data_IF_074739855616
#
_entry.id   IF_074739855616
#
_cell.length_a   1.000
_cell.length_b   1.000
_cell.length_c   1.000
_cell.angle_alpha   90.00
_cell.angle_beta   90.00
_cell.angle_gamma   90.00
#
_symmetry.space_group_name_H-M   'P 1'
#
loop_
_entity.id
_entity.type
_entity.pdbx_description
1 polymer ?
#
# COMPACT_ATOMS: atom_id res chain seq x y z
N UNK A 1 18.93 -14.85 21.24
CA UNK A 1 18.89 -14.77 20.02
C UNK A 1 19.86 -14.01 19.07
N UNK A 2 20.73 -13.84 18.16
CA UNK A 2 21.27 -13.53 17.87
C UNK A 2 20.43 -12.44 16.44
N UNK A 3 20.38 -10.95 16.91
CA UNK A 3 19.59 -10.40 15.67
C UNK A 3 20.04 -10.97 14.29
N UNK A 4 19.32 -11.56 13.60
CA UNK A 4 19.04 -11.13 12.26
C UNK A 4 19.14 -9.76 11.52
N UNK A 5 19.96 -9.24 11.28
CA UNK A 5 20.01 -7.77 10.61
C UNK A 5 19.63 -8.14 9.40
N UNK A 6 19.96 -9.01 8.54
CA UNK A 6 19.98 -8.95 7.04
C UNK A 6 18.20 -9.18 6.93
N UNK A 7 16.98 -9.94 8.26
CA UNK A 7 16.06 -10.10 8.08
C UNK A 7 14.93 -9.22 8.47
N UNK A 8 15.87 -8.16 9.74
CA UNK A 8 15.35 -6.77 9.82
C UNK A 8 15.32 -5.90 8.75
N UNK A 9 15.92 -5.68 7.98
CA UNK A 9 16.20 -4.65 6.85
C UNK A 9 14.83 -4.95 6.16
N UNK A 10 14.82 -6.97 5.90
CA UNK A 10 14.31 -7.13 4.40
C UNK A 10 12.94 -7.26 4.80
N UNK A 11 12.17 -6.91 6.71
CA UNK A 11 10.89 -6.65 6.96
C UNK A 11 10.69 -5.07 6.76
N UNK A 12 11.95 -4.48 7.25
CA UNK A 12 11.99 -2.77 6.90
C UNK A 12 11.52 -2.39 5.38
N UNK A 13 12.11 -3.16 4.45
CA UNK A 13 11.69 -3.34 2.84
C UNK A 13 10.60 -3.48 3.31
N UNK A 14 9.82 -4.40 3.35
CA UNK A 14 8.27 -4.81 3.04
C UNK A 14 7.69 -3.75 3.62
N UNK A 15 7.73 -3.02 4.68
CA UNK A 15 6.68 -2.03 5.07
C UNK A 15 7.01 -0.67 4.10
N UNK A 16 8.19 -0.45 3.90
CA UNK A 16 8.42 0.68 2.47
C UNK A 16 7.98 0.71 1.02
N UNK A 17 7.37 -0.74 0.70
CA UNK A 17 6.91 -1.28 -0.26
C UNK A 17 5.72 -1.07 0.12
N UNK A 18 5.00 -1.24 0.98
CA UNK A 18 3.66 -1.42 1.21
C UNK A 18 2.79 -0.12 1.24
N UNK A 19 3.69 0.96 1.83
CA UNK A 19 3.50 2.26 2.11
C UNK A 19 3.35 3.16 0.27
N UNK A 20 4.72 2.64 0.10
CA UNK A 20 5.13 2.90 -1.55
C UNK A 20 3.87 2.91 -2.53
N UNK A 21 3.01 1.79 -2.49
CA UNK A 21 2.29 1.34 -3.12
C UNK A 21 0.68 2.35 -2.64
N UNK A 22 0.53 1.75 -1.10
CA UNK A 22 -0.79 2.10 -0.88
C UNK A 22 -1.34 4.05 -1.07
N UNK A 23 -0.19 4.45 -0.65
CA UNK A 23 -0.36 5.99 -0.23
C UNK A 23 -0.40 6.87 -1.52
N UNK A 24 0.34 6.31 -2.66
CA UNK A 24 0.01 7.43 -4.07
C UNK A 24 -1.76 6.89 -4.47
N UNK A 25 -2.52 6.59 -4.12
CA UNK A 25 -3.82 7.06 -4.56
C UNK A 25 -4.47 8.81 -4.75
N UNK A 26 -3.87 9.41 -3.22
CA UNK A 26 -4.22 10.71 -3.55
C UNK A 26 -3.82 11.26 -4.70
N UNK A 27 -2.90 11.36 -4.62
CA UNK A 27 -2.20 12.14 -6.17
C UNK A 27 -2.77 11.68 -7.68
N UNK A 28 -3.14 10.45 -7.53
CA UNK A 28 -3.31 9.83 -8.60
C UNK A 28 -5.08 10.14 -8.79
N UNK A 29 -5.72 10.05 -7.76
CA UNK A 29 -7.34 10.60 -8.30
C UNK A 29 -7.62 11.63 -9.04
N UNK A 30 -7.09 12.79 -8.85
CA UNK A 30 -7.34 13.73 -10.04
C UNK A 30 -7.05 13.29 -11.73
N UNK A 31 -5.85 12.76 -12.02
CA UNK A 31 -5.94 11.97 -13.24
C UNK A 31 -6.21 10.90 -13.71
N UNK A 32 -7.08 10.08 -12.71
CA UNK A 32 -8.18 9.47 -12.73
C UNK A 32 -9.57 9.74 -13.13
N UNK A 33 -10.22 10.96 -12.70
CA UNK A 33 -11.00 11.64 -12.80
C UNK A 33 -11.17 11.92 -14.19
N UNK A 34 -9.91 12.57 -14.49
CA UNK A 34 -9.95 13.10 -16.14
C UNK A 34 -9.52 12.43 -17.37
N UNK A 35 -8.46 11.23 -16.95
CA UNK A 35 -8.68 10.22 -17.85
C UNK A 35 -9.81 9.31 -17.91
N UNK A 36 -10.50 8.95 -17.52
CA UNK A 36 -11.83 8.41 -16.69
C UNK A 36 -13.03 9.17 -17.50
N UNK A 37 -12.81 10.38 -17.27
CA UNK A 37 -14.65 11.58 -17.87
C UNK A 37 -14.98 11.36 -16.51
N UNK A 38 -15.11 10.65 -15.27
CA UNK A 38 -15.65 10.73 -14.26
C UNK A 38 -16.39 12.06 -14.13
N UNK A 39 -17.79 11.68 -13.67
CA UNK A 39 -18.78 13.04 -14.09
C UNK A 39 -19.27 13.25 -12.75
N UNK A 40 -18.61 12.51 -11.29
CA UNK A 40 -19.03 12.22 -10.47
C UNK A 40 -17.78 11.81 -9.38
N UNK A 41 -17.55 12.95 -8.72
CA UNK A 41 -16.53 12.25 -7.58
C UNK A 41 -16.53 11.39 -6.73
N UNK A 42 -17.91 11.15 -6.58
CA UNK A 42 -18.35 9.62 -5.49
C UNK A 42 -17.44 8.47 -6.58
N UNK A 43 -17.86 8.39 -7.64
CA UNK A 43 -17.14 7.73 -8.63
C UNK A 43 -15.50 7.18 -8.50
N UNK A 44 -14.60 8.13 -8.48
CA UNK A 44 -13.28 8.05 -7.62
C UNK A 44 -13.55 7.99 -6.18
N UNK A 45 -14.20 8.10 -5.97
CA UNK A 45 -14.08 7.11 -4.28
C UNK A 45 -14.19 5.83 -4.18
N UNK A 46 -15.07 5.25 -5.09
CA UNK A 46 -15.11 3.62 -5.40
C UNK A 46 -13.53 2.95 -5.44
N UNK A 47 -12.57 3.83 -5.87
CA UNK A 47 -11.20 2.93 -6.09
C UNK A 47 -10.67 2.95 -4.20
N UNK A 48 -10.46 4.35 -3.54
CA UNK A 48 -10.08 3.76 -2.15
C UNK A 48 -11.53 2.73 -1.47
N UNK A 49 -12.80 2.95 -1.71
CA UNK A 49 -13.67 2.33 -1.56
C UNK A 49 -13.15 0.32 -1.70
N UNK A 50 -12.96 -0.03 -2.92
CA UNK A 50 -12.70 -1.09 -3.58
C UNK A 50 -11.11 -2.00 -2.72
N UNK A 51 -10.64 -0.78 -2.64
CA UNK A 51 -8.88 -1.19 -1.82
C UNK A 51 -9.57 -1.47 0.12
N UNK A 52 -10.05 -0.85 0.31
CA UNK A 52 -10.61 -1.21 1.89
C UNK A 52 -11.34 -1.97 2.17
N UNK A 53 -12.34 -1.88 1.46
CA UNK A 53 -12.83 -3.11 1.41
C UNK A 53 -12.34 -4.94 1.10
N UNK A 54 -11.81 -4.84 0.37
CA UNK A 54 -10.93 -5.99 0.26
C UNK A 54 -9.62 -6.11 1.28
N UNK A 55 -9.49 -5.05 2.59
CA UNK A 55 -8.96 -4.72 3.46
C UNK A 55 -9.62 -5.63 4.73
N UNK A 56 -11.07 -5.01 4.81
CA UNK A 56 -12.28 -5.57 5.92
C UNK A 56 -12.33 -7.31 5.71
N UNK A 57 -12.37 -7.48 4.18
CA UNK A 57 -12.71 -9.08 4.00
C UNK A 57 -11.08 -9.87 4.43
N UNK A 58 -10.33 -9.03 3.87
CA UNK A 58 -9.09 -9.90 4.11
C UNK A 58 -8.71 -10.21 5.81
N UNK A 59 -8.75 -9.36 6.64
CA UNK A 59 -7.86 -9.53 7.88
C UNK A 59 -8.19 -10.29 8.57
N UNK A 60 -9.40 -10.89 8.82
CA UNK A 60 -9.54 -11.69 9.67
C UNK A 60 -8.90 -13.37 8.81
N UNK A 61 -9.48 -13.49 7.71
CA UNK A 61 -9.12 -14.60 6.97
C UNK A 61 -7.29 -14.88 6.96
N UNK A 62 -6.62 -13.85 6.40
CA UNK A 62 -5.53 -13.67 6.64
C UNK A 62 -4.36 -14.04 7.84
N UNK A 63 -5.16 -14.17 9.50
CA UNK A 63 -5.05 -14.75 10.13
C UNK A 63 -4.43 -16.30 10.20
N UNK A 64 -6.08 -16.73 9.43
CA UNK A 64 -6.64 -18.25 9.61
C UNK A 64 -5.87 -19.05 8.81
N UNK A 65 -4.96 -18.12 7.41
CA UNK A 65 -4.13 -18.66 6.82
C UNK A 65 -2.76 -19.06 7.23
N UNK A 66 -2.31 -17.74 7.76
CA UNK A 66 -0.86 -18.24 8.96
C UNK A 66 -1.01 -18.70 9.56
N UNK A 67 -1.96 -19.53 10.05
CA UNK A 67 -2.00 -20.47 11.36
C UNK A 67 -2.12 -21.69 11.01
N UNK A 68 -2.39 -21.61 9.43
CA UNK A 68 -2.77 -22.90 8.71
C UNK A 68 -1.58 -23.27 8.25
N UNK A 69 -1.12 -22.52 7.26
CA UNK A 69 -0.32 -22.67 6.38
C UNK A 69 1.28 -21.82 6.77
N UNK A 70 1.62 -21.24 7.50
CA UNK A 70 2.61 -20.64 8.04
C UNK A 70 2.64 -19.51 7.45
N UNK A 71 3.93 -18.67 7.61
CA UNK A 71 3.93 -16.73 7.52
C UNK A 71 4.65 -16.93 6.24
N UNK A 72 5.39 -17.45 5.80
CA UNK A 72 5.85 -18.08 4.51
C UNK A 72 5.04 -17.87 3.07
N UNK A 73 4.33 -18.47 3.26
CA UNK A 73 3.28 -18.82 2.06
C UNK A 73 2.38 -17.63 2.04
N UNK A 74 1.77 -17.28 3.54
CA UNK A 74 1.11 -15.85 3.06
C UNK A 74 1.72 -14.72 2.71
N UNK A 75 2.80 -14.39 3.49
CA UNK A 75 3.72 -13.25 2.57
C UNK A 75 4.09 -13.78 1.28
N UNK A 76 3.99 -14.78 0.50
CA UNK A 76 3.97 -15.06 -0.81
C UNK A 76 2.73 -14.47 -1.83
N UNK A 77 1.79 -15.04 -1.12
CA UNK A 77 0.66 -14.89 -1.30
C UNK A 77 0.42 -13.24 -1.22
N UNK A 78 0.77 -12.56 -0.13
CA UNK A 78 0.72 -11.21 0.08
C UNK A 78 1.26 -10.29 -0.90
N UNK A 79 2.93 -10.50 -1.20
CA UNK A 79 2.68 -9.82 -2.50
C UNK A 79 2.30 -10.25 -3.77
N UNK A 80 2.16 -11.34 -4.04
CA UNK A 80 1.86 -12.50 -5.07
C UNK A 80 0.39 -11.60 -6.02
N UNK A 81 -0.67 -11.55 -4.50
CA UNK A 81 -1.65 -10.36 -5.00
C UNK A 81 -1.57 -9.00 -5.64
N UNK A 82 -0.97 -8.35 -4.89
CA UNK A 82 -0.75 -6.50 -5.22
C UNK A 82 0.05 -7.23 -6.69
N UNK A 83 1.57 -8.19 -7.25
CA UNK A 83 1.76 -8.23 -8.31
C UNK A 83 0.93 -8.19 -9.85
N UNK A 84 0.05 -9.33 -9.44
CA UNK A 84 -1.39 -9.53 -10.22
C UNK A 84 -2.14 -8.16 -10.68
N UNK A 85 -2.34 -7.61 -9.18
CA UNK A 85 -3.15 -6.30 -9.06
C UNK A 85 -2.86 -5.49 -10.56
N UNK A 86 -1.16 -5.38 -10.01
CA UNK A 86 -0.76 -4.16 -10.80
C UNK A 86 -0.35 -4.53 -12.05
N UNK A 87 -0.54 -5.83 -12.77
CA UNK A 87 0.19 -5.85 -14.04
C UNK A 87 -1.31 -6.20 -14.38
N UNK A 88 -2.60 -6.46 -13.78
CA UNK A 88 -3.76 -6.56 -14.55
C UNK A 88 -4.12 -5.02 -15.11
N UNK A 89 -3.83 -3.95 -13.75
CA UNK A 89 -4.19 -2.71 -14.57
C UNK A 89 -3.61 -2.06 -15.41
N UNK A 90 -1.94 -1.99 -15.28
CA UNK A 90 -0.55 -1.53 -16.37
C UNK A 90 -1.15 -2.16 -17.87
N UNK A 91 -1.17 -3.62 -18.07
CA UNK A 91 -2.05 -3.99 -19.51
C UNK A 91 -3.60 -3.83 -19.86
N UNK A 92 -4.56 -3.13 -18.93
CA UNK A 92 -5.72 -3.82 -19.05
C UNK A 92 -6.38 -1.75 -18.23
N UNK A 93 -6.30 -0.43 -19.05
CA UNK A 93 -6.29 0.61 -18.71
C UNK A 93 -8.09 1.33 -19.37
N UNK A 94 -8.63 0.34 -17.70
CA UNK A 94 -10.11 0.39 -18.31
C UNK A 94 -10.69 0.61 -16.66
N UNK A 95 -11.72 1.42 -16.15
CA UNK A 95 -12.12 1.79 -14.79
C UNK A 95 -12.43 0.74 -14.43
N UNK A 96 -13.05 0.00 -14.58
CA UNK A 96 -13.62 -1.64 -14.14
C UNK A 96 -12.01 -2.64 -13.64
N UNK A 97 -11.17 -2.25 -14.28
CA UNK A 97 -10.11 -2.71 -14.65
C UNK A 97 -9.13 -2.07 -13.12
N UNK A 98 -9.16 -0.70 -12.72
CA UNK A 98 -8.64 -0.23 -11.96
C UNK A 98 -8.99 -0.48 -10.84
N UNK A 99 -10.73 -0.69 -10.52
CA UNK A 99 -11.13 -1.34 -9.55
C UNK A 99 -10.87 -2.90 -8.94
N UNK A 100 -10.83 -3.90 -9.97
CA UNK A 100 -10.35 -4.86 -9.89
C UNK A 100 -8.97 -5.30 -8.91
N UNK A 101 -8.52 -4.28 -9.80
CA UNK A 101 -6.48 -4.03 -9.70
C UNK A 101 -6.25 -3.57 -8.08
N UNK A 102 -6.88 -2.02 -7.69
CA UNK A 102 -7.52 -2.03 -6.12
C UNK A 102 -7.92 -2.83 -5.26
N UNK A 103 -8.90 -3.77 -5.95
CA UNK A 103 -9.40 -4.59 -4.85
C UNK A 103 -8.38 -5.99 -4.39
N UNK A 104 -7.65 -6.33 -5.99
CA UNK A 104 -6.84 -7.86 -5.41
C UNK A 104 -5.54 -7.23 -4.44
N UNK A 105 -4.89 -5.85 -4.95
CA UNK A 105 -3.70 -5.05 -4.58
C UNK A 105 -3.77 -4.86 -3.11
N UNK A 106 -5.37 -4.24 -2.45
CA UNK A 106 -6.15 -4.75 -0.86
C UNK A 106 -5.90 -6.00 -0.40
N UNK A 107 -6.21 -7.08 -0.43
CA UNK A 107 -6.11 -8.23 -0.56
C UNK A 107 -4.92 -8.74 0.28
N UNK A 108 -4.11 -8.56 -0.78
CA UNK A 108 -2.78 -8.84 -0.53
C UNK A 108 -2.15 -7.85 0.55
N UNK A 109 -2.53 -6.33 0.70
CA UNK A 109 -2.12 -5.65 1.57
C UNK A 109 -2.13 -6.03 3.18
N UNK A 110 -3.69 -6.45 3.37
CA UNK A 110 -4.33 -6.94 4.26
C UNK A 110 -3.71 -8.34 5.04
N UNK A 111 -3.07 -9.21 3.95
CA UNK A 111 -2.41 -10.32 4.38
C UNK A 111 -0.80 -9.84 4.78
N UNK A 112 -0.32 -9.02 4.28
CA UNK A 112 0.86 -8.95 4.34
C UNK A 112 1.16 -8.04 5.82
N UNK A 113 0.01 -6.86 6.21
CA UNK A 113 0.30 -6.32 7.36
C UNK A 113 0.02 -7.56 8.62
N UNK A 114 -1.05 -8.54 8.31
CA UNK A 114 -1.55 -9.34 9.38
C UNK A 114 -0.17 -10.28 9.62
N UNK A 115 0.61 -10.58 8.69
CA UNK A 115 1.81 -11.50 8.76
C UNK A 115 2.97 -10.47 9.49
N UNK A 116 3.56 -9.49 8.88
CA UNK A 116 4.31 -8.48 8.96
C UNK A 116 5.13 -7.94 11.20
N UNK A 117 3.47 -7.70 11.31
CA UNK A 117 3.27 -7.39 12.58
C UNK A 117 3.76 -8.03 13.58
N UNK A 118 3.43 -9.52 13.92
CA UNK A 118 4.32 -10.70 14.76
C UNK A 118 5.70 -10.60 14.39
N UNK A 119 6.03 -10.92 12.94
CA UNK A 119 6.95 -11.43 12.34
C UNK A 119 8.01 -10.31 12.80
N UNK A 120 8.29 -8.92 13.14
CA UNK A 120 8.91 -8.11 13.41
C UNK A 120 8.92 -8.36 14.51
N UNK A 121 8.18 -8.85 15.69
CA UNK A 121 8.66 -8.97 17.19
C UNK A 121 9.42 -10.23 17.26
N UNK A 122 9.09 -11.04 16.45
CA UNK A 122 9.77 -12.53 16.52
C UNK A 122 11.27 -12.26 15.77
N UNK A 123 11.40 -11.39 14.94
CA UNK A 123 12.96 -11.04 14.73
C UNK A 123 13.92 -10.15 15.64
N UNK A 124 12.97 -9.18 16.26
CA UNK A 124 13.53 -8.14 16.70
C UNK A 124 14.02 -8.17 18.09
N UNK A 125 12.95 -9.43 18.51
CA UNK A 125 12.82 -9.61 19.95
C UNK A 125 11.86 -9.06 20.84
N UNK A 126 11.64 -9.24 21.94
CA UNK A 126 10.62 -8.37 22.77
C UNK A 126 10.87 -7.59 23.26
N UNK A 127 12.58 -7.61 23.38
CA UNK A 127 12.81 -5.79 24.55
C UNK A 127 13.29 -4.95 23.64
N UNK A 128 12.72 -5.02 22.09
CA UNK A 128 13.41 -4.30 20.91
C UNK A 128 12.26 -4.05 20.33
N UNK A 129 11.21 -4.78 20.70
CA UNK A 129 10.02 -4.64 19.96
C UNK A 129 9.51 -3.13 19.40
N UNK A 130 8.91 -2.51 20.52
CA UNK A 130 8.69 -0.93 20.55
C UNK A 130 9.38 -0.10 19.45
N UNK A 131 11.11 -0.29 19.20
CA UNK A 131 12.11 0.68 19.16
C UNK A 131 11.67 -0.05 16.79
N UNK A 132 11.74 -1.39 17.07
CA UNK A 132 11.64 -1.90 15.86
C UNK A 132 9.75 -1.87 14.95
N UNK A 133 8.78 -1.78 16.14
CA UNK A 133 8.04 -0.95 15.29
C UNK A 133 7.43 0.49 14.99
N UNK A 134 8.44 1.45 15.53
CA UNK A 134 8.70 2.27 15.33
C UNK A 134 9.67 2.79 14.17
N UNK A 135 10.72 1.66 13.72
CA UNK A 135 11.70 2.14 12.89
C UNK A 135 10.67 1.31 11.61
N UNK A 136 9.89 0.50 11.70
CA UNK A 136 8.75 0.36 10.48
C UNK A 136 7.51 1.18 10.22
N UNK A 137 7.47 2.21 10.90
CA UNK A 137 6.23 3.05 10.92
C UNK A 137 7.20 4.11 10.45
N UNK A 138 8.26 4.35 10.53
CA UNK A 138 9.41 5.23 9.68
C UNK A 138 10.02 5.10 8.67
N UNK A 139 10.14 3.79 8.33
CA UNK A 139 10.15 3.30 7.12
C UNK A 139 8.92 3.66 6.04
N UNK A 140 7.73 3.39 6.66
CA UNK A 140 6.41 3.39 6.28
C UNK A 140 6.08 5.00 5.52
N UNK A 141 6.31 5.43 6.76
CA UNK A 141 6.29 6.97 6.66
C UNK A 141 7.24 7.95 5.36
N UNK A 142 8.28 7.51 5.37
CA UNK A 142 10.03 7.83 4.35
C UNK A 142 9.22 7.24 2.84
N UNK A 143 8.52 5.99 2.62
CA UNK A 143 8.21 5.42 1.57
C UNK A 143 6.65 6.26 1.39
N UNK A 144 5.87 6.23 1.89
CA UNK A 144 4.42 7.40 2.07
C UNK A 144 5.26 8.74 1.80
N UNK A 145 6.29 9.73 1.60
CA UNK A 145 6.67 10.77 1.36
C UNK A 145 7.33 10.87 -0.03
N UNK A 146 7.70 10.24 -0.13
CA UNK A 146 8.02 9.85 -1.39
C UNK A 146 7.88 9.14 -2.57
N UNK A 147 6.46 8.35 -2.67
CA UNK A 147 5.81 7.87 -3.20
C UNK A 147 5.09 8.96 -3.87
N UNK A 148 4.28 10.42 -3.95
CA UNK A 148 3.61 11.50 -4.50
C UNK A 148 5.17 11.79 -5.43
N UNK A 149 6.48 12.32 -4.75
CA UNK A 149 7.85 12.77 -5.59
C UNK A 149 7.68 11.60 -6.81
N UNK A 150 7.75 10.54 -6.92
CA UNK A 150 8.15 9.35 -7.88
C UNK A 150 6.91 9.81 -8.80
N UNK A 151 5.80 9.69 -8.33
CA UNK A 151 4.64 10.21 -9.48
C UNK A 151 4.77 11.32 -10.20
N UNK A 152 5.07 12.10 -9.39
CA UNK A 152 5.38 13.68 -10.11
C UNK A 152 6.64 13.54 -11.09
N UNK A 153 7.68 13.27 -10.70
CA UNK A 153 8.80 12.58 -11.74
C UNK A 153 9.00 11.80 -13.18
N UNK A 154 7.71 10.74 -12.67
CA UNK A 154 7.67 9.74 -13.66
C UNK A 154 6.52 10.57 -14.63
N UNK A 155 5.61 11.44 -14.00
CA UNK A 155 4.41 12.63 -14.93
C UNK A 155 5.47 13.39 -15.89
N UNK A 156 6.13 14.26 -15.17
CA UNK A 156 7.06 15.22 -16.05
C UNK A 156 8.11 14.26 -17.03
N UNK A 157 8.89 13.28 -16.79
CA UNK A 157 9.55 12.94 -17.58
C UNK A 157 9.23 12.00 -18.34
N UNK A 158 7.94 11.64 -18.63
CA UNK A 158 6.70 10.77 -19.74
C UNK A 158 6.13 11.56 -20.16
N UNK A 159 5.95 13.22 -20.19
CA UNK A 159 5.11 13.71 -20.53
C UNK A 159 5.23 13.84 -22.29
N UNK A 160 4.27 13.49 -23.32
CA UNK A 160 4.33 13.01 -24.57
C UNK A 160 5.14 14.68 -25.23
N UNK A 161 4.76 15.89 -24.35
CA UNK A 161 5.32 16.96 -24.72
C UNK A 161 7.04 17.72 -24.64
N UNK A 162 7.39 16.65 -23.82
CA UNK A 162 8.60 17.16 -23.22
C UNK A 162 9.82 16.01 -23.56
N UNK A 163 9.00 14.16 -23.39
CA UNK A 163 10.28 13.83 -23.51
C UNK A 163 10.32 13.69 -24.69
N UNK A 164 12.13 12.83 -24.47
CA UNK A 164 12.59 12.86 -25.27
C UNK A 164 13.39 11.52 -24.99
N UNK A 165 13.38 10.52 -26.28
CA UNK A 165 14.42 9.30 -26.19
C UNK A 165 15.73 9.34 -25.69
N UNK A 166 16.51 8.33 -25.05
CA UNK A 166 17.60 8.43 -25.18
C UNK A 166 17.92 8.77 -23.80
N UNK A 167 17.30 9.34 -22.95
CA UNK A 167 17.85 9.68 -21.68
C UNK A 167 17.94 8.63 -20.74
N UNK A 168 17.19 7.87 -20.38
CA UNK A 168 17.56 6.97 -19.86
C UNK A 168 16.85 5.42 -20.32
N UNK A 169 18.08 4.20 -20.27
CA UNK A 169 17.17 2.76 -20.36
C UNK A 169 15.23 2.72 -19.90
N UNK A 170 15.46 2.90 -18.32
CA UNK A 170 14.18 2.73 -17.59
C UNK A 170 13.10 3.51 -18.27
N UNK A 171 13.26 4.99 -18.53
CA UNK A 171 12.50 5.64 -19.06
C UNK A 171 12.24 5.46 -19.93
N UNK A 172 12.46 4.99 -21.44
CA UNK A 172 12.49 4.60 -22.36
C UNK A 172 11.60 3.31 -22.34
N UNK A 173 11.96 2.44 -21.34
CA UNK A 173 11.25 1.03 -21.38
C UNK A 173 9.49 1.41 -20.70
N UNK A 174 9.65 2.54 -19.81
CA UNK A 174 8.60 2.87 -19.41
C UNK A 174 7.61 3.45 -20.41
N UNK A 175 8.45 4.07 -21.33
CA UNK A 175 7.77 4.91 -22.13
C UNK A 175 6.91 4.30 -23.68
N UNK A 176 7.53 2.96 -23.41
CA UNK A 176 6.93 2.55 -24.58
C UNK A 176 5.67 1.50 -24.53
N UNK A 177 5.72 1.05 -23.10
CA UNK A 177 5.04 0.29 -22.10
C UNK A 177 3.37 1.23 -21.46
N UNK A 178 3.51 2.09 -21.57
CA UNK A 178 2.70 3.09 -20.93
C UNK A 178 2.20 3.86 -22.06
N UNK A 179 0.77 3.98 -21.77
CA UNK A 179 -0.24 4.78 -22.74
C UNK A 179 0.25 6.56 -22.70
N UNK A 180 0.15 6.88 -23.88
CA UNK A 180 0.68 8.49 -24.25
C UNK A 180 -0.24 9.33 -23.28
N UNK A 181 -1.29 9.40 -23.28
CA UNK A 181 -2.91 9.92 -22.47
C UNK A 181 -2.66 9.97 -21.21
N UNK A 182 -1.84 8.49 -20.57
CA UNK A 182 -1.84 8.27 -18.98
C UNK A 182 -0.65 7.92 -18.53
N UNK A 183 0.32 8.77 -18.44
CA UNK A 183 1.71 8.82 -18.15
C UNK A 183 1.84 8.07 -16.56
N UNK A 184 0.74 8.34 -16.00
CA UNK A 184 0.83 7.96 -14.77
C UNK A 184 0.70 6.31 -14.61
N UNK A 185 0.09 5.58 -15.56
CA UNK A 185 0.32 4.11 -15.16
C UNK A 185 1.88 3.61 -15.25
N UNK A 186 2.71 4.47 -15.66
CA UNK A 186 4.21 3.79 -15.40
C UNK A 186 3.93 3.59 -14.03
N UNK A 187 3.57 3.78 -13.44
CA UNK A 187 3.47 3.70 -11.61
C UNK A 187 3.82 2.02 -11.24
N UNK A 188 2.48 1.93 -11.95
CA UNK A 188 1.77 0.56 -12.09
C UNK A 188 3.22 -0.66 -12.58
N UNK A 189 3.81 -0.01 -13.88
CA UNK A 189 4.98 -0.83 -14.37
C UNK A 189 5.81 -0.78 -12.81
N UNK A 190 6.28 0.44 -12.29
CA UNK A 190 7.25 0.56 -10.97
C UNK A 190 6.98 -0.34 -9.77
N UNK A 191 5.18 -0.38 -9.77
CA UNK A 191 5.29 -1.40 -8.59
C UNK A 191 5.10 -2.63 -8.70
N UNK A 192 4.92 -3.20 -10.27
CA UNK A 192 4.94 -4.48 -10.39
C UNK A 192 6.75 -4.93 -11.10
N UNK A 193 7.50 -3.81 -11.23
CA UNK A 193 9.03 -4.28 -10.59
C UNK A 193 9.59 -4.39 -9.25
N UNK A 194 8.98 -3.60 -8.26
CA UNK A 194 9.47 -3.25 -6.89
C UNK A 194 8.72 -5.05 -5.86
N UNK A 195 7.45 -5.16 -6.70
CA UNK A 195 6.83 -6.37 -5.65
C UNK A 195 6.96 -7.86 -6.38
N UNK A 196 7.62 -7.83 -8.05
CA UNK A 196 8.47 -9.20 -8.42
C UNK A 196 9.87 -9.26 -7.53
N UNK A 197 10.59 -8.07 -7.53
CA UNK A 197 11.76 -8.03 -6.66
C UNK A 197 11.39 -8.44 -5.13
N UNK A 198 10.58 -8.27 -4.81
CA UNK A 198 10.15 -8.48 -2.97
C UNK A 198 9.66 -10.26 -3.44
N UNK A 199 8.77 -10.56 -4.02
CA UNK A 199 8.51 -11.98 -4.39
C UNK A 199 9.58 -13.11 -4.38
N UNK A 200 10.91 -12.37 -4.91
CA UNK A 200 11.73 -13.15 -5.22
C UNK A 200 12.78 -13.10 -4.03
N UNK A 201 12.64 -12.41 -2.98
CA UNK A 201 13.51 -11.86 -2.15
C UNK A 201 12.48 -12.88 -0.65
N UNK A 202 11.13 -12.96 -0.70
CA UNK A 202 10.25 -13.81 -0.07
C UNK A 202 10.68 -15.20 -0.36
N UNK A 203 10.54 -15.76 -1.53
CA UNK A 203 10.82 -16.98 -2.07
C UNK A 203 12.33 -17.81 -1.89
N UNK A 204 13.35 -16.81 -1.76
CA UNK A 204 14.97 -17.25 -1.48
C UNK A 204 14.86 -16.97 0.18
N UNK A 205 14.66 -16.29 0.94
CA UNK A 205 15.02 -15.95 2.33
C UNK A 205 13.90 -17.27 3.20
N UNK A 206 14.87 -17.33 4.03
CA UNK A 206 14.32 -18.01 5.35
C UNK A 206 13.57 -17.50 6.26
N UNK A 207 12.35 -17.50 6.77
CA UNK A 207 11.83 -17.22 7.87
C UNK A 207 11.73 -17.56 9.04
N UNK A 208 11.81 -17.72 10.64
CA UNK A 208 11.40 -18.10 11.83
C UNK A 208 10.55 -18.34 11.56
N UNK A 209 9.53 -18.85 12.51
CA UNK A 209 8.51 -19.26 12.42
C UNK A 209 8.23 -18.65 13.72
N UNK A 210 6.75 -18.04 13.65
CA UNK A 210 6.41 -16.93 14.60
C UNK A 210 5.94 -18.16 15.87
N UNK A 211 6.37 -17.28 17.18
CA UNK A 211 5.46 -17.91 18.38
C UNK A 211 4.05 -16.98 18.81
N UNK A 212 3.29 -17.02 18.33
CA UNK A 212 1.78 -16.85 18.28
C UNK A 212 1.78 -16.89 20.17
N UNK A 213 1.77 -16.26 21.02
CA UNK A 213 1.20 -15.86 22.25
C UNK A 213 -0.47 -16.46 22.02
N UNK A 214 -0.57 -16.97 22.78
CA UNK A 214 -1.96 -17.91 23.25
C UNK A 214 -2.83 -16.54 23.12
N UNK A 215 -3.02 -15.25 23.50
CA UNK A 215 -3.70 -14.66 23.56
C UNK A 215 -3.50 -14.10 21.37
N UNK A 216 -3.05 -13.92 20.70
CA UNK A 216 -2.82 -14.07 19.51
C UNK A 216 -3.03 -14.95 18.20
N UNK A 217 -3.12 -16.20 19.08
CA UNK A 217 -3.80 -17.39 18.10
C UNK A 217 -5.46 -16.74 17.71
N UNK A 218 -5.99 -17.39 16.41
CA UNK A 218 -7.01 -17.26 16.49
C UNK A 218 -7.77 -17.76 17.84
N UNK A 219 -9.21 -17.27 18.13
CA UNK A 219 -9.49 -17.77 19.31
C UNK A 219 -10.58 -18.42 18.19
N UNK A 220 -11.29 -19.00 18.97
CA UNK A 220 -13.05 -19.64 19.04
C UNK A 220 -13.95 -18.82 18.32
N UNK A 221 -15.03 -19.10 17.55
CA UNK A 221 -16.18 -18.23 17.25
C UNK A 221 -16.95 -18.03 18.64
N UNK A 222 -16.60 -18.45 19.52
CA UNK A 222 -17.10 -18.02 21.29
C UNK A 222 -16.38 -16.83 21.60
N UNK A 223 -14.99 -16.88 21.45
CA UNK A 223 -14.28 -16.16 21.97
C UNK A 223 -14.31 -14.77 21.10
N UNK A 224 -14.96 -14.64 19.62
CA UNK A 224 -15.23 -13.39 18.73
C UNK A 224 -15.73 -12.82 19.56
N UNK A 225 -16.95 -13.65 19.70
CA UNK A 225 -18.72 -13.29 19.98
C UNK A 225 -18.67 -12.60 21.61
N UNK A 226 -17.48 -13.47 22.47
CA UNK A 226 -17.59 -12.46 23.76
C UNK A 226 -16.60 -10.87 23.69
N UNK A 227 -16.04 -10.87 23.18
CA UNK A 227 -14.89 -9.04 22.85
C UNK A 227 -16.18 -8.65 21.71
N UNK A 228 -16.97 -8.60 20.98
CA UNK A 228 -18.41 -8.26 20.92
C UNK A 228 -19.04 -7.75 21.60
N UNK A 229 -19.25 -8.60 22.47
CA UNK A 229 -19.89 -7.69 24.14
C UNK A 229 -19.52 -6.87 24.63
N UNK A 230 -18.30 -6.46 24.26
CA UNK A 230 -17.29 -5.37 25.67
C UNK A 230 -17.07 -4.10 24.93
N UNK A 231 -17.77 -3.35 25.84
CA UNK A 231 -18.20 -1.72 25.26
C UNK A 231 -16.77 -1.24 24.66
N UNK A 232 -15.56 -2.05 25.64
CA UNK A 232 -14.10 -1.29 25.30
C UNK A 232 -14.02 -1.30 23.37
N UNK A 233 -14.11 -2.93 23.43
CA UNK A 233 -14.12 -2.93 22.11
C UNK A 233 -14.16 -2.06 20.83
N UNK A 234 -15.76 -1.50 21.21
CA UNK A 234 -16.49 -0.84 20.03
C UNK A 234 -16.00 0.60 20.60
N UNK A 235 -15.74 0.56 21.93
CA UNK A 235 -14.76 2.71 21.77
C UNK A 235 -13.36 2.36 20.72
N UNK A 236 -12.58 1.57 20.92
CA UNK A 236 -11.07 1.31 20.25
C UNK A 236 -11.31 1.34 18.53
N UNK A 237 -12.77 0.53 18.66
CA UNK A 237 -12.78 0.30 16.60
C UNK A 237 -13.32 1.75 16.55
N UNK A 238 -14.26 2.48 17.00
CA UNK A 238 -14.56 3.24 16.51
C UNK A 238 -13.57 5.03 16.66
N UNK A 239 -12.52 4.52 17.66
CA UNK A 239 -10.94 5.90 18.09
C UNK A 239 -10.55 5.33 16.40
N UNK A 240 -10.05 4.15 16.57
CA UNK A 240 -9.51 3.71 15.06
C UNK A 240 -9.67 4.01 13.75
N UNK A 241 -11.22 3.43 13.68
CA UNK A 241 -11.95 4.14 12.81
C UNK A 241 -12.16 6.00 12.03
N UNK A 242 -12.24 6.29 13.20
CA UNK A 242 -12.38 7.87 13.18
C UNK A 242 -10.93 8.78 12.09
N UNK A 243 -10.10 8.05 13.48
CA UNK A 243 -8.39 8.37 13.28
C UNK A 243 -8.28 7.96 11.81
N UNK A 244 -8.45 6.71 11.20
CA UNK A 244 -7.85 6.59 10.33
C UNK A 244 -9.05 6.92 8.75
N UNK A 245 -10.15 7.39 8.98
CA UNK A 245 -10.82 7.58 8.15
C UNK A 245 -10.90 9.29 7.80
N UNK A 246 -9.66 9.84 8.91
CA UNK A 246 -9.78 11.53 8.86
C UNK A 246 -7.98 11.02 8.08
N UNK A 247 -7.38 10.64 8.60
CA UNK A 247 -6.44 10.23 8.03
C UNK A 247 -6.11 10.18 6.57
N UNK A 248 -6.64 9.25 6.24
CA UNK A 248 -6.79 8.38 5.00
C UNK A 248 -7.60 9.41 3.98
N UNK A 249 -8.93 9.69 4.48
CA UNK A 249 -9.52 10.98 3.58
C UNK A 249 -9.11 12.12 2.94
N UNK A 250 -8.16 12.54 4.17
CA UNK A 250 -7.11 13.78 4.34
C UNK A 250 -6.48 13.58 3.06
N UNK A 251 -5.37 12.56 3.29
CA UNK A 251 -4.23 12.28 2.09
C UNK A 251 -5.30 11.77 0.60
N UNK A 252 -6.06 11.10 0.88
CA UNK A 252 -6.41 10.52 -0.76
C UNK A 252 -7.19 11.46 -1.33
N UNK A 253 -8.05 12.61 -0.60
CA UNK A 253 -8.87 13.97 -1.11
C UNK A 253 -7.75 15.10 -1.39
N UNK A 254 -6.62 14.99 -0.64
CA UNK A 254 -6.31 16.51 -0.38
C UNK A 254 -5.87 17.03 -1.91
N UNK A 255 -5.04 16.44 -2.78
CA UNK A 255 -4.19 16.90 -3.93
C UNK A 255 -5.80 17.19 -5.18
N UNK A 256 -6.97 16.40 -4.73
CA UNK A 256 -8.36 17.13 -5.58
C UNK A 256 -8.94 18.10 -5.17
N UNK A 257 -8.51 18.49 -3.60
CA UNK A 257 -9.29 19.66 -3.25
C UNK A 257 -8.52 20.36 -3.48
N UNK A 258 -7.38 20.58 -3.31
CA UNK A 258 -6.57 21.93 -3.52
C UNK A 258 -6.89 22.38 -5.07
N UNK A 259 -6.75 20.95 -5.99
CA UNK A 259 -7.36 21.27 -7.35
C UNK A 259 -8.65 22.23 -8.39
N UNK A 260 -9.65 21.76 -7.33
CA UNK A 260 -10.99 22.13 -7.21
C UNK A 260 -11.65 23.74 -6.75
N UNK A 261 -10.70 23.98 -5.46
CA UNK A 261 -10.72 24.72 -4.68
C UNK A 261 -10.14 25.61 -4.66
N UNK A 262 -8.73 25.71 -5.06
CA UNK A 262 -7.54 26.69 -5.05
C UNK A 262 -6.61 26.41 -6.73
N UNK A 263 -7.55 25.79 -7.44
CA UNK A 263 -6.71 25.70 -9.11
C UNK A 263 -5.08 25.54 -8.51
N UNK A 264 -4.57 24.71 -8.05
CA UNK A 264 -3.98 24.44 -7.47
C UNK A 264 -3.17 22.77 -8.62
N UNK A 265 -1.79 22.75 -9.55
CA UNK A 265 -1.46 21.99 -10.36
C UNK A 265 -1.47 20.75 -9.31
N UNK A 266 -2.50 19.74 -9.63
CA UNK A 266 -2.65 17.95 -8.97
C UNK A 266 -0.97 17.59 -8.89
N UNK A 267 -0.63 16.93 -10.12
CA UNK A 267 0.32 16.59 -10.81
C UNK A 267 1.45 16.90 -9.90
N UNK A 268 1.79 18.05 -9.39
CA UNK A 268 2.85 18.57 -9.11
C UNK A 268 2.52 19.56 -7.44
N UNK A 269 2.13 20.51 -7.51
CA UNK A 269 1.92 21.03 -6.11
C UNK A 269 0.45 19.78 -4.96
N UNK A 270 -0.29 19.62 -5.65
CA UNK A 270 -1.11 19.24 -5.00
C UNK A 270 -0.51 17.68 -4.44
N UNK A 271 0.46 17.21 -5.35
CA UNK A 271 0.96 15.73 -4.88
C UNK A 271 2.39 16.07 -4.04
N UNK A 272 3.02 16.86 -4.07
CA UNK A 272 3.80 17.78 -3.07
C UNK A 272 3.34 17.48 -1.77
N UNK A 273 2.03 18.48 -1.88
CA UNK A 273 1.02 18.33 -0.50
C UNK A 273 1.08 16.95 0.32
N UNK A 274 0.71 16.47 -0.41
CA UNK A 274 0.53 15.23 0.25
C UNK A 274 1.82 14.71 0.42
N UNK A 275 2.78 14.53 0.04
CA UNK A 275 4.20 14.12 0.58
C UNK A 275 4.26 14.80 1.85
N UNK A 276 4.40 16.30 1.86
CA UNK A 276 4.43 16.89 3.14
C UNK A 276 3.22 16.56 4.24
N UNK A 277 2.35 16.01 3.85
CA UNK A 277 1.31 15.42 4.83
C UNK A 277 1.74 14.31 5.55
N UNK A 278 2.50 13.43 4.65
CA UNK A 278 2.84 12.47 5.09
C UNK A 278 4.61 12.71 5.51
N UNK A 279 4.97 13.29 5.30
CA UNK A 279 6.38 13.42 5.84
C UNK A 279 6.05 14.11 7.45
N UNK A 280 5.01 15.12 8.04
CA UNK A 280 5.12 15.87 8.83
C UNK A 280 4.54 14.59 10.09
N UNK A 281 3.57 13.12 9.41
CA UNK A 281 3.13 12.60 10.08
C UNK A 281 4.12 11.29 10.53
N UNK A 282 5.28 11.29 10.00
CA UNK A 282 6.26 10.14 10.22
C UNK A 282 7.60 10.89 11.45
#
# INVERSE_FOLDING_TARGET
MKKNLGMLALIMAFWFTISFITNILGPLIPDIIHNFNLSDLAMAGFIPTSFFLAYAIMSIPAGLLIDRFGEKPVLFCGFLMPFIGTILFACMHTYPMLLASSFIIGLGMAMLQTVLNPLQRTVGGEENYAFIAELAQFMFGIASFLSPLAYTYLIRELDPATYTAGKSLILDLLADMTPQDMPWVSLYWVFTLLLLVMLIAVGVSHFPKIELKEDEKSGSKDSYLALFKQKYVWLFFLGIFCYVSTEQGTSIFMSTFLEQYHGVNPQTEGAQAVSYFWGLMT
#
